data_IF_489670949799
#
_entry.id   IF_489670949799
#
_cell.length_a   1.000
_cell.length_b   1.000
_cell.length_c   1.000
_cell.angle_alpha   90.00
_cell.angle_beta   90.00
_cell.angle_gamma   90.00
#
_symmetry.space_group_name_H-M   'P 1'
#
loop_
_entity.id
_entity.type
_entity.pdbx_description
1 polymer ?
#
# COMPACT_ATOMS: atom_id res chain seq x y z
N UNK A 1 11.77 1.95 -23.56
CA UNK A 1 11.21 0.47 -23.56
C UNK A 1 9.94 0.48 -24.17
N UNK A 2 9.06 1.80 -24.21
CA UNK A 2 7.73 2.13 -25.19
C UNK A 2 8.09 1.88 -26.38
N UNK A 3 9.44 2.57 -27.24
CA UNK A 3 9.58 2.51 -28.39
C UNK A 3 9.70 0.83 -28.92
N UNK A 4 10.23 0.09 -28.25
CA UNK A 4 10.84 -0.80 -28.80
C UNK A 4 9.40 -2.32 -28.54
N UNK A 5 8.50 -1.73 -27.51
CA UNK A 5 7.47 -2.78 -27.29
C UNK A 5 7.06 -3.35 -28.85
N UNK A 6 6.19 -4.67 -29.16
CA UNK A 6 5.13 -4.97 -29.65
C UNK A 6 4.09 -4.05 -29.72
N UNK A 7 3.40 -3.01 -30.71
CA UNK A 7 2.61 -2.17 -30.64
C UNK A 7 1.33 -2.76 -31.17
N UNK A 8 1.32 -4.06 -31.13
CA UNK A 8 -0.02 -4.73 -31.43
C UNK A 8 -0.36 -5.47 -29.78
N UNK A 9 0.20 -5.04 -29.19
CA UNK A 9 -0.09 -5.92 -27.70
C UNK A 9 -0.23 -4.77 -26.70
N UNK A 10 -1.18 -5.02 -25.75
CA UNK A 10 -1.27 -4.05 -24.52
C UNK A 10 0.10 -4.62 -23.68
N UNK A 11 0.32 -3.45 -22.72
CA UNK A 11 1.73 -3.92 -22.13
C UNK A 11 1.18 -3.51 -20.47
N UNK A 12 2.23 -4.03 -19.89
CA UNK A 12 1.86 -3.54 -18.63
C UNK A 12 3.29 -3.39 -18.05
N UNK A 13 3.96 -2.32 -17.12
CA UNK A 13 4.85 -1.42 -16.64
C UNK A 13 4.64 -1.25 -15.63
N UNK A 14 5.67 -1.75 -14.57
CA UNK A 14 6.25 -1.20 -13.20
C UNK A 14 7.45 -0.27 -13.03
N UNK A 15 6.96 0.64 -12.63
CA UNK A 15 8.40 1.34 -12.58
C UNK A 15 8.44 1.65 -11.42
N UNK A 16 9.63 0.90 -10.38
CA UNK A 16 10.22 1.18 -9.24
C UNK A 16 10.98 2.09 -8.78
N UNK A 17 10.79 3.75 -8.35
CA UNK A 17 11.34 4.60 -7.55
C UNK A 17 12.22 4.25 -6.38
N UNK A 18 13.60 4.87 -6.51
CA UNK A 18 14.03 4.50 -5.34
C UNK A 18 13.49 5.81 -4.51
N UNK A 19 13.42 7.40 -4.41
CA UNK A 19 12.95 8.06 -4.20
C UNK A 19 11.32 7.76 -3.23
N UNK A 20 11.46 8.35 -1.66
CA UNK A 20 12.19 9.16 -1.19
C UNK A 20 13.25 8.21 0.00
N UNK A 21 13.71 7.05 -0.52
CA UNK A 21 13.83 5.78 0.38
C UNK A 21 15.42 6.55 0.71
N UNK A 22 15.97 5.89 2.14
CA UNK A 22 17.54 6.03 2.51
C UNK A 22 18.39 5.28 1.64
N UNK A 23 19.40 5.11 1.59
CA UNK A 23 20.18 6.49 1.48
C UNK A 23 19.42 7.58 0.21
N UNK A 24 18.83 9.07 1.04
CA UNK A 24 18.10 10.37 0.27
C UNK A 24 19.30 10.92 -0.54
N UNK A 25 19.60 10.95 -1.53
CA UNK A 25 19.95 11.34 -3.01
C UNK A 25 19.51 12.16 -3.38
N UNK A 26 19.75 13.91 -3.89
CA UNK A 26 18.78 14.29 -4.22
C UNK A 26 19.84 15.52 -5.10
N UNK A 27 19.34 15.71 -6.31
CA UNK A 27 20.04 16.77 -6.97
C UNK A 27 20.15 17.83 -6.60
N UNK A 28 20.93 18.81 -6.65
CA UNK A 28 20.93 20.19 -6.26
C UNK A 28 20.14 21.05 -6.36
N UNK A 29 19.69 20.75 -8.09
CA UNK A 29 18.25 21.40 -8.36
C UNK A 29 17.18 21.38 -8.03
N UNK A 30 16.77 20.21 -7.29
CA UNK A 30 15.67 19.70 -6.41
C UNK A 30 15.71 20.75 -4.88
N UNK A 31 16.75 20.68 -4.30
CA UNK A 31 17.42 20.70 -3.21
C UNK A 31 17.12 22.42 -2.93
N UNK A 32 17.39 23.23 -3.89
CA UNK A 32 17.52 24.79 -4.08
C UNK A 32 15.97 25.15 -4.10
N UNK A 33 15.04 24.51 -4.33
CA UNK A 33 13.86 24.72 -4.59
C UNK A 33 13.33 25.34 -2.86
N UNK A 34 14.06 24.18 -2.06
CA UNK A 34 13.81 24.24 -0.51
C UNK A 34 14.98 25.45 0.24
N UNK A 35 15.31 26.36 -0.18
CA UNK A 35 16.53 26.76 0.41
C UNK A 35 15.72 27.33 1.76
N UNK A 36 16.72 27.03 3.15
CA UNK A 36 16.30 27.45 4.43
C UNK A 36 15.43 26.86 5.35
N UNK A 37 14.74 25.32 4.32
CA UNK A 37 13.76 24.61 4.66
C UNK A 37 14.52 23.90 5.83
N UNK A 38 14.11 22.87 7.10
CA UNK A 38 14.84 22.08 7.26
C UNK A 38 15.11 20.99 7.06
N UNK A 39 14.11 20.14 6.57
CA UNK A 39 13.77 19.22 5.46
C UNK A 39 14.10 18.98 3.83
N UNK A 40 14.78 20.32 3.30
CA UNK A 40 14.91 20.49 2.66
C UNK A 40 15.39 19.49 1.40
N UNK A 41 16.55 18.62 2.26
CA UNK A 41 17.12 16.95 1.39
C UNK A 41 15.54 16.59 0.60
N UNK A 42 14.86 16.06 1.86
CA UNK A 42 13.86 15.06 1.97
C UNK A 42 12.61 16.03 0.60
N UNK A 43 12.43 16.81 0.99
CA UNK A 43 11.33 18.21 0.09
C UNK A 43 12.03 17.88 -1.24
N UNK A 44 13.03 17.94 -2.09
CA UNK A 44 13.75 18.36 -3.09
C UNK A 44 13.90 16.94 -3.69
N UNK A 45 14.12 15.47 -2.84
CA UNK A 45 14.06 14.36 -3.41
C UNK A 45 12.05 13.94 -3.64
N UNK A 46 11.06 14.18 -2.80
CA UNK A 46 10.05 13.88 -3.51
C UNK A 46 9.90 14.52 -4.60
N UNK A 47 10.03 16.28 -4.79
CA UNK A 47 9.92 17.19 -5.93
C UNK A 47 10.91 16.37 -7.32
N UNK A 48 12.31 15.23 -6.98
CA UNK A 48 12.87 14.72 -8.15
C UNK A 48 12.18 13.95 -8.52
N UNK A 49 11.30 12.95 -7.69
CA UNK A 49 10.29 11.74 -7.86
C UNK A 49 9.15 12.30 -8.67
N UNK A 50 8.66 14.13 -8.63
CA UNK A 50 7.54 14.11 -9.17
C UNK A 50 7.85 14.46 -10.33
N UNK A 51 8.79 14.98 -10.78
CA UNK A 51 10.10 15.00 -11.98
C UNK A 51 9.98 13.79 -12.89
N UNK A 52 10.12 12.82 -12.28
CA UNK A 52 10.62 11.54 -12.79
C UNK A 52 9.19 10.96 -12.78
N UNK A 53 8.27 10.80 -12.14
CA UNK A 53 6.82 10.79 -12.71
C UNK A 53 6.44 11.71 -13.77
N UNK A 54 6.48 12.64 -13.65
CA UNK A 54 6.32 13.80 -14.78
C UNK A 54 6.74 13.35 -16.48
N UNK A 55 7.86 12.89 -16.34
CA UNK A 55 8.86 12.52 -18.09
C UNK A 55 7.80 11.03 -18.28
N UNK A 56 7.92 10.33 -17.37
CA UNK A 56 7.10 8.89 -17.62
C UNK A 56 5.18 9.48 -18.10
N UNK A 57 5.05 10.44 -17.75
CA UNK A 57 3.26 10.75 -18.18
C UNK A 57 3.65 11.51 -19.70
N UNK A 58 4.29 12.40 -19.62
CA UNK A 58 4.78 12.88 -20.60
C UNK A 58 5.25 11.84 -21.95
N UNK A 59 5.98 10.92 -21.52
CA UNK A 59 6.15 9.92 -22.87
C UNK A 59 4.78 8.87 -23.02
N UNK A 60 4.28 8.85 -22.36
CA UNK A 60 2.63 8.27 -22.79
C UNK A 60 1.89 9.24 -23.48
N UNK A 61 2.19 10.52 -23.37
CA UNK A 61 1.87 11.61 -24.39
C UNK A 61 1.91 11.83 -25.55
N UNK A 62 3.32 11.70 -25.80
CA UNK A 62 4.20 11.39 -26.94
C UNK A 62 4.28 10.37 -27.87
N UNK A 63 3.93 9.71 -26.90
CA UNK A 63 3.41 8.38 -27.64
C UNK A 63 1.79 8.48 -27.99
N UNK A 64 0.82 9.07 -27.95
CA UNK A 64 -0.42 8.84 -27.99
C UNK A 64 -1.14 7.81 -27.50
N UNK A 65 -0.30 7.53 -25.67
CA UNK A 65 -0.98 6.10 -25.29
C UNK A 65 -1.70 6.80 -23.77
N UNK A 66 -2.07 7.90 -23.92
CA UNK A 66 -2.19 8.23 -22.62
C UNK A 66 -3.80 8.04 -22.11
N UNK A 67 -4.65 8.24 -23.38
CA UNK A 67 -6.12 7.66 -23.53
C UNK A 67 -6.70 6.46 -22.90
N UNK A 68 -5.25 5.27 -23.68
CA UNK A 68 -5.70 4.19 -23.44
C UNK A 68 -4.85 3.37 -22.20
N UNK A 69 -4.50 4.09 -21.08
CA UNK A 69 -3.57 3.46 -20.21
C UNK A 69 -3.38 3.94 -18.58
N UNK A 70 -4.31 3.03 -18.12
CA UNK A 70 -4.29 3.68 -16.52
C UNK A 70 -2.85 3.36 -16.11
N UNK A 71 -2.72 4.41 -15.49
CA UNK A 71 -1.65 4.85 -14.75
C UNK A 71 -1.99 4.96 -12.74
N UNK A 72 -1.58 4.44 -12.63
CA UNK A 72 -1.06 3.77 -10.88
C UNK A 72 -0.07 4.16 -10.19
N UNK A 73 -0.89 5.41 -8.92
CA UNK A 73 0.55 5.66 -8.62
C UNK A 73 0.12 5.91 -7.14
N UNK A 74 1.55 4.84 -6.72
CA UNK A 74 1.00 4.78 -4.85
C UNK A 74 2.62 4.56 -4.41
N UNK A 75 3.11 4.47 -2.57
CA UNK A 75 3.60 3.75 -2.24
C UNK A 75 3.89 2.44 -1.31
N UNK A 76 4.89 1.87 -1.18
CA UNK A 76 5.08 0.23 -0.59
C UNK A 76 4.64 0.32 0.80
N UNK A 77 4.76 1.35 1.54
CA UNK A 77 4.74 1.44 2.66
C UNK A 77 4.61 3.04 3.56
N UNK A 78 4.14 3.33 4.64
CA UNK A 78 4.28 4.45 5.13
C UNK A 78 5.61 5.01 5.47
N UNK A 79 5.74 6.02 5.62
CA UNK A 79 6.82 7.10 5.73
C UNK A 79 7.76 6.49 7.13
N UNK A 80 9.22 6.87 7.40
CA UNK A 80 10.13 6.96 8.34
C UNK A 80 10.26 8.12 8.91
N UNK A 81 9.57 8.84 9.91
CA UNK A 81 9.52 10.46 10.25
C UNK A 81 10.91 10.68 10.65
N UNK A 82 11.87 10.35 10.89
CA UNK A 82 13.51 10.80 11.10
C UNK A 82 13.63 11.32 10.16
N UNK A 83 13.57 10.85 8.86
CA UNK A 83 14.04 10.92 7.47
C UNK A 83 13.30 12.35 7.07
N UNK A 84 12.36 12.75 7.49
CA UNK A 84 11.86 14.16 6.98
C UNK A 84 10.12 14.13 6.45
N UNK A 85 9.75 12.44 6.55
CA UNK A 85 8.58 12.74 6.11
C UNK A 85 7.37 12.65 6.97
N UNK A 86 5.94 12.52 6.89
CA UNK A 86 5.31 12.15 7.91
C UNK A 86 3.81 11.81 7.25
N UNK A 87 3.42 11.10 8.30
CA UNK A 87 2.65 10.77 8.74
C UNK A 87 0.65 11.01 8.32
N UNK A 88 1.30 12.60 8.75
CA UNK A 88 0.09 13.36 8.31
C UNK A 88 -0.99 13.08 9.57
N UNK A 89 -0.46 12.73 10.87
CA UNK A 89 -1.38 12.25 12.18
C UNK A 89 -1.87 11.18 12.62
N UNK A 90 -1.43 9.67 11.43
CA UNK A 90 -2.09 8.64 11.44
C UNK A 90 -0.77 8.02 12.32
N UNK A 91 -1.81 7.21 13.37
CA UNK A 91 -0.90 6.19 14.04
C UNK A 91 0.29 5.36 13.30
N UNK A 92 1.40 5.71 14.12
CA UNK A 92 2.59 4.76 13.32
C UNK A 92 3.14 4.72 12.04
N UNK A 93 3.74 4.23 11.41
CA UNK A 93 4.97 4.50 10.45
C UNK A 93 5.35 3.07 9.95
N UNK A 94 6.10 3.43 9.29
CA UNK A 94 6.91 1.96 8.40
C UNK A 94 7.18 1.00 9.52
N UNK A 95 6.87 0.04 9.08
CA UNK A 95 6.65 -1.35 9.55
C UNK A 95 5.56 -1.36 10.67
N UNK A 96 4.59 -0.48 11.11
CA UNK A 96 3.75 -0.74 11.85
C UNK A 96 2.19 -1.14 10.84
N UNK A 97 1.64 -2.18 11.86
CA UNK A 97 0.20 -2.14 10.64
C UNK A 97 -0.78 -1.09 10.99
N UNK A 98 -0.74 -0.36 12.28
CA UNK A 98 -1.93 0.91 12.24
C UNK A 98 -1.61 2.03 11.09
N UNK A 99 -2.84 2.22 10.74
CA UNK A 99 -3.06 3.27 9.70
C UNK A 99 -1.90 4.32 9.39
N UNK A 100 -0.33 4.60 9.96
CA UNK A 100 1.03 5.15 9.40
C UNK A 100 1.36 4.71 8.73
N UNK A 101 1.48 3.17 8.87
CA UNK A 101 2.14 2.62 8.33
C UNK A 101 1.77 2.09 6.90
N UNK A 102 0.74 1.76 6.51
CA UNK A 102 -0.26 0.76 5.61
C UNK A 102 -0.78 1.59 5.04
N UNK A 103 -1.45 3.33 5.13
CA UNK A 103 -1.85 3.81 4.25
C UNK A 103 -1.42 4.83 3.34
N UNK A 104 -1.18 4.74 2.59
CA UNK A 104 -0.28 5.65 1.56
C UNK A 104 -0.63 6.29 0.95
N UNK A 105 -0.47 8.11 -0.11
CA UNK A 105 -1.07 7.99 -1.48
C UNK A 105 -1.36 7.25 -2.22
N UNK A 106 -2.85 7.25 -2.60
CA UNK A 106 -2.85 6.40 -4.18
C UNK A 106 -3.60 7.25 -4.75
N UNK A 107 -3.35 7.49 -6.47
CA UNK A 107 -3.69 8.54 -7.44
C UNK A 107 -4.18 7.38 -8.53
N UNK A 108 -4.79 7.52 -8.99
CA UNK A 108 -5.29 6.76 -10.59
C UNK A 108 -5.46 7.90 -11.58
N UNK A 109 -5.05 7.55 -12.69
CA UNK A 109 -5.10 8.34 -13.88
C UNK A 109 -5.41 7.80 -14.81
N UNK A 110 -6.89 8.23 -16.05
CA UNK A 110 -6.92 7.28 -16.94
C UNK A 110 -7.79 8.13 -17.97
N UNK A 111 -7.70 9.05 -18.75
CA UNK A 111 -8.13 9.86 -19.59
C UNK A 111 -9.35 9.22 -20.14
N UNK A 112 -10.67 10.08 -20.11
CA UNK A 112 -11.54 9.65 -21.07
C UNK A 112 -12.23 8.49 -20.43
N UNK A 113 -11.65 7.86 -19.05
CA UNK A 113 -12.55 6.62 -18.24
C UNK A 113 -12.88 7.10 -16.78
N UNK A 114 -11.78 7.82 -16.09
CA UNK A 114 -11.67 8.33 -14.85
C UNK A 114 -11.83 10.07 -14.96
N UNK A 115 -13.11 10.62 -13.94
CA UNK A 115 -12.96 12.16 -13.96
C UNK A 115 -12.19 12.60 -13.35
N UNK A 116 -11.47 13.66 -14.05
CA UNK A 116 -10.22 14.77 -13.05
C UNK A 116 -10.90 15.28 -11.91
N UNK A 117 -10.15 15.53 -10.51
CA UNK A 117 -10.62 15.61 -9.62
C UNK A 117 -11.35 14.71 -8.82
N UNK A 118 -11.77 13.71 -9.17
CA UNK A 118 -12.88 12.84 -8.48
C UNK A 118 -11.60 12.68 -7.21
N UNK A 119 -12.39 12.01 -5.90
CA UNK A 119 -11.66 11.33 -4.59
C UNK A 119 -12.89 10.60 -4.06
N UNK A 120 -12.03 9.44 -4.16
CA UNK A 120 -12.38 7.93 -3.22
C UNK A 120 -12.24 7.86 -2.36
N UNK A 121 -13.38 7.42 -1.36
CA UNK A 121 -13.20 6.75 -0.17
C UNK A 121 -13.39 5.32 -0.31
N UNK A 122 -12.81 4.47 -0.98
CA UNK A 122 -13.02 3.11 -1.42
C UNK A 122 -11.74 2.83 -0.81
N UNK A 123 -11.49 2.00 0.40
CA UNK A 123 -10.41 1.36 0.97
C UNK A 123 -9.76 0.30 -0.37
N UNK A 124 -8.85 0.68 -0.81
CA UNK A 124 -8.10 -0.67 -1.86
C UNK A 124 -6.52 -0.74 -1.41
N UNK A 125 -5.92 -1.69 -2.13
CA UNK A 125 -4.74 -2.57 -1.36
C UNK A 125 -3.73 -2.92 -2.94
N UNK A 126 -2.53 -2.90 -2.25
CA UNK A 126 -1.48 -3.47 -3.71
C UNK A 126 -2.02 -4.81 -4.34
N UNK A 127 -2.75 -6.26 -3.63
CA UNK A 127 -2.83 -7.08 -4.05
C UNK A 127 -4.41 -6.78 -5.28
N UNK A 128 -4.91 -5.67 -5.23
CA UNK A 128 -5.90 -5.09 -6.12
C UNK A 128 -5.66 -4.99 -7.43
N UNK A 129 -4.37 -4.41 -7.86
CA UNK A 129 -3.66 -4.06 -8.71
C UNK A 129 -3.59 -5.17 -10.08
N UNK A 130 -3.52 -6.52 -9.71
CA UNK A 130 -3.80 -7.75 -9.97
C UNK A 130 -4.86 -8.23 -10.79
N UNK A 131 -6.14 -7.94 -9.86
CA UNK A 131 -7.34 -8.45 -9.98
C UNK A 131 -7.66 -7.13 -11.15
N UNK A 132 -7.56 -6.26 -10.84
CA UNK A 132 -7.33 -5.16 -11.66
C UNK A 132 -7.15 -5.23 -13.25
N UNK A 133 -5.78 -5.23 -13.31
CA UNK A 133 -5.19 -5.88 -14.76
C UNK A 133 -5.91 -6.82 -15.57
N UNK A 134 -6.51 -7.53 -15.03
CA UNK A 134 -7.00 -9.06 -15.47
C UNK A 134 -8.68 -8.36 -15.94
N UNK A 135 -9.10 -7.56 -14.90
CA UNK A 135 -10.53 -7.38 -15.44
C UNK A 135 -10.30 -6.01 -16.39
N UNK A 136 -9.41 -5.18 -16.20
CA UNK A 136 -9.37 -4.53 -17.88
C UNK A 136 -9.10 -4.88 -19.34
N UNK A 137 -8.28 -6.21 -19.14
CA UNK A 137 -7.70 -7.00 -19.87
C UNK A 137 -8.29 -8.03 -20.44
N UNK A 138 -9.34 -8.11 -19.46
CA UNK A 138 -10.87 -8.88 -20.10
C UNK A 138 -10.71 -10.39 -20.00
N UNK A 139 -9.17 -10.70 -19.16
CA UNK A 139 -8.64 -12.40 -18.89
C UNK A 139 -9.14 -12.67 -17.40
N UNK A 140 -9.63 -13.80 -17.42
CA UNK A 140 -10.44 -14.29 -16.43
C UNK A 140 -9.67 -14.25 -15.22
N UNK A 141 -9.86 -14.25 -13.91
CA UNK A 141 -9.35 -14.81 -12.53
C UNK A 141 -9.02 -16.30 -12.28
N UNK A 142 -7.44 -16.25 -12.01
CA UNK A 142 -7.39 -18.31 -11.52
C UNK A 142 -8.40 -18.52 -10.68
N UNK A 143 -8.81 -19.61 -10.93
CA UNK A 143 -9.96 -20.23 -10.64
C UNK A 143 -9.18 -21.62 -8.80
N UNK A 144 -7.79 -21.55 -9.65
CA UNK A 144 -7.27 -22.70 -9.17
C UNK A 144 -6.76 -22.26 -7.57
N UNK A 145 -6.94 -21.04 -7.29
CA UNK A 145 -6.35 -20.75 -5.76
C UNK A 145 -7.08 -19.21 -5.62
N UNK A 146 -7.09 -19.20 -4.27
CA UNK A 146 -7.58 -17.54 -3.72
C UNK A 146 -6.59 -16.62 -4.20
N UNK A 147 -7.63 -15.53 -4.75
CA UNK A 147 -7.00 -14.41 -5.13
C UNK A 147 -7.56 -13.08 -3.82
N UNK A 148 -6.84 -12.72 -3.47
CA UNK A 148 -7.19 -12.03 -2.03
C UNK A 148 -7.25 -10.39 -3.23
N UNK A 149 -7.16 -10.06 -3.37
CA UNK A 149 -7.65 -8.81 -4.69
C UNK A 149 -8.71 -8.59 -4.67
N UNK A 150 -9.45 -7.78 -5.28
CA UNK A 150 -10.34 -7.36 -6.44
C UNK A 150 -10.50 -6.12 -7.73
N UNK A 151 -10.90 -6.16 -8.11
CA UNK A 151 -10.99 -5.66 -9.39
C UNK A 151 -11.24 -4.06 -8.60
N UNK A 152 -10.62 -2.51 -8.85
CA UNK A 152 -11.32 -1.59 -8.32
C UNK A 152 -11.51 -0.37 -9.39
N UNK A 153 -11.67 -0.91 -10.56
CA UNK A 153 -12.15 -0.67 -11.53
C UNK A 153 -14.18 -0.08 -11.23
N UNK A 154 -14.40 -0.42 -10.58
CA UNK A 154 -16.13 -0.03 -10.09
C UNK A 154 -15.52 1.67 -9.14
N UNK A 155 -14.39 1.36 -8.63
CA UNK A 155 -14.53 2.66 -7.81
C UNK A 155 -13.69 4.32 -9.05
N UNK A 156 -13.48 3.65 -9.63
CA UNK A 156 -13.38 4.93 -10.69
C UNK A 156 -14.55 5.43 -11.09
N UNK A 157 -15.58 5.43 -10.99
CA UNK A 157 -17.08 5.83 -11.43
C UNK A 157 -17.58 6.29 -10.12
N UNK A 158 -16.88 6.35 -8.49
CA UNK A 158 -18.06 6.01 -7.69
C UNK A 158 -18.63 5.15 -7.12
N UNK A 159 -18.49 3.72 -7.56
CA UNK A 159 -19.31 2.32 -7.20
C UNK A 159 -18.61 2.20 -6.17
N UNK A 160 -19.08 1.26 -5.19
CA UNK A 160 -18.54 0.37 -4.26
C UNK A 160 -17.89 -0.52 -4.48
N UNK A 161 -16.61 -1.25 -4.14
CA UNK A 161 -15.85 -2.39 -4.26
C UNK A 161 -16.39 -3.69 -2.95
N UNK A 162 -16.98 -3.94 -3.70
CA UNK A 162 -17.57 -5.87 -2.89
C UNK A 162 -16.01 -6.43 -2.72
N UNK A 163 -15.36 -6.91 -1.42
CA UNK A 163 -14.74 -7.91 -1.30
C UNK A 163 -14.97 -9.12 -0.36
N UNK A 164 -14.91 -10.14 -0.87
CA UNK A 164 -15.25 -11.90 -0.36
C UNK A 164 -13.88 -11.89 0.72
N UNK A 165 -12.50 -11.48 0.33
CA UNK A 165 -11.51 -11.23 1.02
C UNK A 165 -11.59 -10.17 2.25
N UNK A 166 -11.31 -9.94 3.29
CA UNK A 166 -11.10 -8.42 3.88
C UNK A 166 -9.89 -8.28 3.54
N UNK A 167 -9.39 -6.95 3.68
CA UNK A 167 -8.32 -5.84 3.22
C UNK A 167 -7.22 -7.09 4.97
N UNK A 168 -6.11 -7.62 4.35
CA UNK A 168 -5.00 -8.16 5.33
C UNK A 168 -3.45 -7.80 5.77
N UNK A 169 -2.81 -7.85 6.43
CA UNK A 169 -1.64 -6.50 6.70
C UNK A 169 -1.30 -8.22 7.52
N UNK A 170 0.41 -8.23 7.04
CA UNK A 170 1.29 -9.13 8.70
C UNK A 170 2.72 -8.53 7.65
N UNK A 171 3.32 -8.30 9.25
CA UNK A 171 4.74 -8.06 8.71
C UNK A 171 5.57 -8.56 10.43
N UNK A 172 6.87 -8.86 9.48
CA UNK A 172 7.68 -10.04 10.46
C UNK A 172 8.79 -8.79 11.30
N UNK A 173 8.51 -7.48 10.54
CA UNK A 173 9.48 -6.64 11.09
C UNK A 173 9.04 -5.73 11.80
N UNK A 174 7.78 -5.01 11.96
CA UNK A 174 7.22 -4.34 12.33
C UNK A 174 7.23 -4.71 14.40
N UNK A 175 6.74 -3.69 15.42
CA UNK A 175 6.88 -3.87 16.82
C UNK A 175 6.38 -5.02 17.03
N UNK A 176 6.57 -5.59 18.56
CA UNK A 176 5.64 -6.93 18.59
C UNK A 176 4.78 -6.63 19.15
N UNK A 177 3.74 -5.09 19.05
CA UNK A 177 2.53 -4.98 19.87
C UNK A 177 1.41 -4.97 18.43
N UNK A 178 2.31 -4.97 17.01
CA UNK A 178 1.16 -4.36 15.89
C UNK A 178 1.70 -5.37 14.29
N UNK A 179 1.40 -6.57 14.72
CA UNK A 179 2.25 -7.36 13.44
C UNK A 179 1.12 -8.27 12.56
N UNK A 180 -0.42 -8.12 12.64
CA UNK A 180 -0.78 -8.47 12.00
C UNK A 180 -2.40 -7.14 11.65
N UNK A 181 -3.11 -7.00 10.76
CA UNK A 181 -4.14 -6.30 11.02
C UNK A 181 -5.15 -6.93 9.58
N UNK A 182 -6.18 -7.08 10.33
CA UNK A 182 -7.45 -7.04 9.27
C UNK A 182 -8.36 -5.70 9.10
N UNK A 183 -9.19 -5.71 7.83
CA UNK A 183 -10.14 -4.35 7.79
C UNK A 183 -11.34 -4.99 6.97
N UNK A 184 -12.71 -4.94 7.58
CA UNK A 184 -13.67 -4.98 7.04
C UNK A 184 -14.40 -3.81 7.16
N UNK A 185 -14.80 -3.12 6.02
CA UNK A 185 -15.69 -1.78 5.70
C UNK A 185 -15.08 -1.12 6.93
N UNK A 186 -15.31 -0.59 7.85
CA UNK A 186 -14.76 0.51 9.42
C UNK A 186 -14.07 0.30 9.56
N UNK A 187 -14.15 -1.22 10.20
CA UNK A 187 -13.76 -1.75 11.45
C UNK A 187 -12.29 -2.06 11.38
N UNK A 188 -11.44 -1.92 11.95
CA UNK A 188 -9.61 -2.68 12.23
C UNK A 188 -9.79 -3.36 13.20
N UNK A 189 -9.16 -4.41 13.39
CA UNK A 189 -8.57 -5.04 14.34
C UNK A 189 -6.64 -5.40 13.88
N UNK A 190 -6.15 -4.72 14.76
CA UNK A 190 -4.45 -5.01 14.98
C UNK A 190 -4.05 -5.89 15.91
N UNK A 191 -3.27 -6.80 16.10
CA UNK A 191 -2.82 -7.93 16.93
C UNK A 191 -1.48 -7.93 16.57
N UNK A 192 -1.17 -8.67 18.03
CA UNK A 192 0.08 -8.83 18.36
C UNK A 192 0.59 -10.37 17.81
N UNK A 193 2.23 -10.41 17.66
CA UNK A 193 2.58 -11.71 17.13
C UNK A 193 2.46 -13.14 17.57
N UNK A 194 1.62 -13.27 18.79
CA UNK A 194 1.35 -14.37 19.09
C UNK A 194 -0.22 -14.48 19.03
N UNK A 195 -0.51 -13.37 18.92
CA UNK A 195 -1.81 -13.24 18.40
C UNK A 195 -3.12 -13.47 20.31
N UNK A 196 -2.40 -13.21 20.90
CA UNK A 196 -3.11 -12.72 22.40
C UNK A 196 -3.49 -11.40 22.55
N UNK A 197 -3.25 -10.36 21.59
CA UNK A 197 -3.82 -9.09 22.04
C UNK A 197 -4.08 -8.36 20.84
N UNK A 198 -5.47 -7.78 20.87
CA UNK A 198 -5.61 -7.20 19.83
C UNK A 198 -6.35 -5.81 20.44
N UNK A 199 -6.74 -4.98 19.00
CA UNK A 199 -6.83 -3.63 19.47
C UNK A 199 -7.94 -3.36 18.46
N UNK A 200 -8.97 -2.63 18.50
CA UNK A 200 -10.18 -2.47 17.55
C UNK A 200 -10.60 -1.13 17.62
N UNK A 201 -10.65 -0.88 16.31
CA UNK A 201 -10.77 0.41 15.61
C UNK A 201 -11.54 0.73 14.81
N UNK A 202 -13.01 1.77 14.86
CA UNK A 202 -13.62 2.38 13.96
C UNK A 202 -12.64 2.95 12.86
N UNK A 203 -12.79 3.22 11.37
CA UNK A 203 -11.19 3.72 11.16
C UNK A 203 -11.94 5.27 10.59
N UNK A 204 -13.92 5.08 10.34
CA UNK A 204 -13.94 5.85 9.72
C UNK A 204 -14.25 7.19 10.57
N UNK A 205 -14.73 6.90 11.63
CA UNK A 205 -14.35 7.95 12.67
C UNK A 205 -13.51 8.27 13.97
N UNK A 206 -12.26 7.01 13.78
CA UNK A 206 -11.10 7.44 14.19
C UNK A 206 -9.95 6.81 13.72
N UNK A 207 -9.62 8.03 12.29
CA UNK A 207 -8.71 7.37 11.70
C UNK A 207 -7.25 7.51 11.93
N UNK A 208 -7.04 8.15 12.88
CA UNK A 208 -5.87 8.01 14.14
C UNK A 208 -5.92 7.12 14.44
N UNK A 209 -6.41 6.11 14.90
CA UNK A 209 -6.61 4.89 16.15
C UNK A 209 -6.34 5.45 17.55
N UNK A 210 -6.70 6.62 18.14
CA UNK A 210 -6.60 6.93 19.60
C UNK A 210 -7.66 6.07 20.31
N UNK A 211 -8.31 5.50 20.11
CA UNK A 211 -9.89 4.95 20.61
C UNK A 211 -9.39 3.50 20.39
N UNK A 212 -9.08 2.65 21.27
CA UNK A 212 -9.13 1.23 21.63
C UNK A 212 -10.91 0.49 22.04
N UNK A 213 -11.20 -0.16 21.25
CA UNK A 213 -12.40 -0.55 21.31
C UNK A 213 -12.43 -1.98 22.21
N UNK A 214 -11.36 -2.35 21.96
CA UNK A 214 -11.43 -3.87 22.24
C UNK A 214 -12.29 -4.25 23.79
N UNK A 215 -12.11 -3.49 24.61
CA UNK A 215 -12.48 -4.53 25.99
C UNK A 215 -14.22 -3.60 25.76
N UNK A 216 -14.04 -2.18 25.07
CA UNK A 216 -15.64 -1.51 25.45
C UNK A 216 -16.74 -2.40 23.99
N UNK A 217 -16.35 -2.92 23.07
CA UNK A 217 -16.98 -3.77 22.35
C UNK A 217 -16.55 -5.47 22.20
N UNK A 218 -16.33 -6.22 23.14
CA UNK A 218 -16.21 -7.40 23.37
C UNK A 218 -16.81 -8.37 22.13
N UNK A 219 -18.27 -8.30 22.03
CA UNK A 219 -18.29 -8.99 20.83
C UNK A 219 -17.81 -8.61 19.31
N UNK A 220 -18.03 -7.26 19.07
CA UNK A 220 -16.94 -7.06 17.86
C UNK A 220 -15.58 -6.66 17.67
N UNK A 221 -14.90 -7.02 18.79
CA UNK A 221 -13.67 -7.86 18.52
C UNK A 221 -13.60 -9.24 18.57
N UNK A 222 -14.51 -10.13 18.83
CA UNK A 222 -14.62 -11.42 19.06
C UNK A 222 -14.57 -11.52 18.05
N UNK A 223 -15.73 -11.25 17.15
CA UNK A 223 -15.83 -11.38 15.65
C UNK A 223 -14.90 -10.84 14.86
N UNK A 224 -14.07 -9.76 14.78
CA UNK A 224 -13.09 -9.43 14.15
C UNK A 224 -11.84 -10.39 13.99
N UNK A 225 -11.57 -10.95 15.02
CA UNK A 225 -10.12 -11.82 15.76
C UNK A 225 -10.92 -13.66 15.01
N UNK A 226 -11.90 -13.69 15.46
CA UNK A 226 -12.50 -14.97 14.16
C UNK A 226 -12.20 -14.80 12.49
N UNK A 227 -12.77 -13.79 11.92
CA UNK A 227 -12.13 -13.40 10.74
C UNK A 227 -10.61 -13.09 10.26
N UNK A 228 -9.84 -12.70 11.04
CA UNK A 228 -8.64 -12.93 11.11
C UNK A 228 -7.85 -13.85 10.94
N UNK A 229 -8.70 -14.65 12.08
CA UNK A 229 -8.10 -16.37 12.52
C UNK A 229 -7.82 -17.13 10.89
N UNK A 230 -9.40 -17.23 10.59
CA UNK A 230 -9.69 -17.64 9.10
C UNK A 230 -8.82 -17.41 8.23
N UNK A 231 -8.40 -15.91 7.40
CA UNK A 231 -7.66 -15.19 6.74
C UNK A 231 -6.38 -15.65 7.19
N UNK A 232 -5.46 -16.16 8.33
CA UNK A 232 -4.35 -16.29 8.56
C UNK A 232 -4.09 -17.73 8.41
N UNK A 233 -5.19 -18.52 8.94
CA UNK A 233 -5.28 -19.86 8.28
C UNK A 233 -5.16 -20.47 7.09
N UNK A 234 -5.91 -19.57 6.15
CA UNK A 234 -5.99 -19.95 5.07
C UNK A 234 -4.84 -19.17 3.87
N UNK A 235 -4.14 -18.35 4.77
CA UNK A 235 -3.14 -18.07 3.83
C UNK A 235 -1.84 -18.74 4.24
N UNK A 236 -1.51 -19.06 5.76
CA UNK A 236 -0.85 -20.27 5.96
C UNK A 236 -0.81 -21.68 5.79
N UNK A 237 -2.22 -22.15 5.50
CA UNK A 237 -2.35 -23.50 4.46
C UNK A 237 -1.61 -23.41 2.94
N UNK A 238 -1.48 -22.37 2.54
CA UNK A 238 -0.93 -22.02 1.03
C UNK A 238 0.70 -21.70 0.82
N UNK A 239 0.73 -21.51 1.96
CA UNK A 239 2.67 -20.98 1.88
C UNK A 239 3.62 -22.56 2.61
N UNK A 240 4.84 -22.08 1.65
CA UNK A 240 5.83 -23.16 2.05
C UNK A 240 6.03 -23.16 3.51
N UNK A 241 6.05 -24.44 4.20
CA UNK A 241 5.76 -24.26 6.10
C UNK A 241 6.81 -24.30 6.63
N UNK A 242 8.24 -23.84 6.02
CA UNK A 242 8.99 -23.24 6.71
C UNK A 242 8.87 -21.46 6.45
N UNK A 243 7.92 -20.76 5.96
CA UNK A 243 8.07 -19.46 5.60
C UNK A 243 7.80 -18.70 6.76
N UNK A 244 6.81 -19.42 8.06
CA UNK A 244 5.91 -19.22 8.99
C UNK A 244 7.08 -19.21 10.07
N UNK A 245 7.65 -20.23 9.71
CA UNK A 245 8.99 -21.68 10.86
C UNK A 245 10.16 -20.51 10.97
N UNK A 246 10.18 -18.71 10.19
CA UNK A 246 11.47 -18.76 10.26
C UNK A 246 11.82 -17.74 11.63
N UNK A 247 12.47 -18.36 12.54
CA UNK A 247 13.26 -18.16 13.45
C UNK A 247 13.78 -16.17 12.59
N UNK A 248 13.77 -15.30 12.79
CA UNK A 248 14.39 -14.03 12.68
C UNK A 248 15.98 -14.60 12.15
N UNK A 249 15.98 -14.64 10.99
CA UNK A 249 17.51 -14.78 10.96
C UNK A 249 18.19 -13.55 11.43
N UNK A 250 18.86 -14.32 12.52
CA UNK A 250 19.90 -13.14 13.71
C UNK A 250 21.05 -12.73 12.44
N UNK A 251 20.72 -11.36 12.50
CA UNK A 251 21.72 -10.65 11.52
C UNK A 251 23.14 -11.42 11.62
N UNK A 252 24.04 -11.79 11.46
CA UNK A 252 24.97 -12.71 11.15
C UNK A 252 25.99 -11.54 11.95
N UNK A 253 26.59 -11.85 13.27
CA UNK A 253 27.18 -11.37 14.00
C UNK A 253 28.19 -10.39 13.10
N UNK A 254 27.88 -8.69 13.31
CA UNK A 254 28.73 -7.84 12.55
C UNK A 254 28.29 -7.18 11.28
N UNK A 255 27.19 -7.84 10.85
CA UNK A 255 26.52 -7.28 9.76
C UNK A 255 25.74 -6.17 10.07
N UNK A 256 25.97 -4.79 9.67
CA UNK A 256 25.05 -3.61 9.57
C UNK A 256 23.97 -3.83 8.57
N UNK A 257 22.58 -4.38 8.80
CA UNK A 257 21.82 -3.87 8.12
C UNK A 257 21.84 -2.54 7.28
N UNK A 258 22.20 -2.81 5.99
CA UNK A 258 22.69 -1.59 5.39
C UNK A 258 21.18 -1.54 4.15
N UNK A 259 19.87 -0.75 5.04
CA UNK A 259 19.09 -0.43 4.09
C UNK A 259 18.98 0.48 3.19
#
# INVERSE_FOLDING_TARGET
>A
LVDVRDKSKPFALSVWFHEPHSPIATDPRFTGLYKGHENRIYMGNITQLDHALGQVLQALDDEGLSDNTLVIFTSDNGPVERFGGTTGGLRGGKRSDHEGGIRVPGVARWPGRIQPGTVSDVPVVGTDIFATVLDITGIPLPEDRTIDGVSIVPAFTGKPVERKVPLFWRTHVSPPGDRVALRTGDWKLVGNDTLTKFQLYEIQKDWQEKRDLADSMPHKTEEMKQRLLEVWKDIASEGPDHWWKNERQKPARGGKLNY
#
